data_IF_389958802390
#
_entry.id   IF_389958802390
#
_cell.length_a   1.000
_cell.length_b   1.000
_cell.length_c   1.000
_cell.angle_alpha   90.00
_cell.angle_beta   90.00
_cell.angle_gamma   90.00
#
_symmetry.space_group_name_H-M   'P 1'
#
loop_
_entity.id
_entity.type
_entity.pdbx_description
1 polymer ?
#
# COMPACT_ATOMS: atom_id res chain seq x y z
N UNK A 1 -9.95 15.06 -19.43
CA UNK A 1 -10.87 13.67 -20.03
C UNK A 1 -12.31 14.84 -20.51
N UNK A 2 -12.71 15.51 -21.39
CA UNK A 2 -13.67 15.64 -21.59
C UNK A 2 -15.02 15.18 -21.12
N UNK A 3 -16.19 15.56 -20.36
CA UNK A 3 -17.28 14.83 -20.48
C UNK A 3 -17.93 14.70 -21.54
N UNK A 4 -19.25 14.08 -21.88
CA UNK A 4 -20.22 14.17 -22.61
C UNK A 4 -21.34 15.37 -22.28
N UNK A 5 -21.34 16.56 -21.45
CA UNK A 5 -21.83 17.23 -20.82
C UNK A 5 -23.49 17.86 -21.34
N UNK A 6 -23.13 17.54 -22.66
CA UNK A 6 -24.52 17.83 -23.16
C UNK A 6 -25.80 16.61 -23.38
N UNK A 7 -25.41 15.66 -22.78
CA UNK A 7 -26.28 15.22 -22.20
C UNK A 7 -27.29 15.03 -21.52
N UNK A 8 -26.57 16.13 -20.71
CA UNK A 8 -27.47 16.18 -19.00
C UNK A 8 -28.11 17.67 -20.08
N UNK A 9 -29.82 17.06 -19.99
CA UNK A 9 -30.12 18.56 -20.38
C UNK A 9 -31.37 19.14 -19.66
N UNK A 10 -31.31 18.70 -17.85
CA UNK A 10 -32.05 19.05 -17.15
C UNK A 10 -30.69 18.88 -15.34
N UNK A 11 -31.10 20.32 -14.68
CA UNK A 11 -30.19 20.88 -13.55
C UNK A 11 -30.64 19.14 -12.90
N UNK A 12 -31.73 18.24 -13.10
CA UNK A 12 -31.94 17.29 -11.77
C UNK A 12 -30.88 16.24 -12.27
N UNK A 13 -30.59 16.13 -13.72
CA UNK A 13 -29.62 15.31 -14.13
C UNK A 13 -28.17 15.72 -13.75
N UNK A 14 -28.16 16.85 -13.78
CA UNK A 14 -26.96 16.91 -13.24
C UNK A 14 -26.53 16.56 -11.91
N UNK A 15 -27.77 17.42 -11.34
CA UNK A 15 -27.87 16.72 -9.50
C UNK A 15 -27.58 14.92 -9.07
N UNK A 16 -28.16 14.46 -10.03
CA UNK A 16 -27.55 13.22 -9.90
C UNK A 16 -26.34 13.04 -10.23
N UNK A 17 -25.70 13.18 -10.90
CA UNK A 17 -24.32 12.85 -11.48
C UNK A 17 -23.49 13.84 -10.72
N UNK A 18 -23.57 14.85 -10.23
CA UNK A 18 -23.18 15.46 -8.78
C UNK A 18 -23.26 15.04 -7.26
N UNK A 19 -24.31 13.57 -7.28
CA UNK A 19 -24.43 13.02 -5.97
C UNK A 19 -23.43 12.30 -5.99
N UNK A 20 -23.16 11.51 -7.28
CA UNK A 20 -22.24 10.11 -7.71
C UNK A 20 -20.91 10.52 -8.30
N UNK A 21 -20.72 11.49 -8.28
CA UNK A 21 -19.04 12.56 -8.39
C UNK A 21 -18.44 12.29 -6.78
N UNK A 22 -19.97 12.87 -6.07
CA UNK A 22 -19.51 13.38 -4.61
C UNK A 22 -19.03 11.43 -4.15
N UNK A 23 -19.88 10.60 -4.40
CA UNK A 23 -19.96 9.66 -3.81
C UNK A 23 -18.57 8.81 -4.15
N UNK A 24 -18.15 8.94 -5.32
CA UNK A 24 -16.73 8.13 -6.04
C UNK A 24 -15.82 9.34 -5.19
N UNK A 25 -15.68 10.46 -4.73
CA UNK A 25 -14.75 11.26 -4.28
C UNK A 25 -14.57 10.86 -2.80
N UNK A 26 -15.90 10.92 -1.91
CA UNK A 26 -16.18 10.37 -1.05
C UNK A 26 -14.76 8.88 -0.49
N UNK A 27 -15.53 7.89 -1.39
CA UNK A 27 -14.69 6.72 -1.15
C UNK A 27 -13.16 7.17 -1.52
N UNK A 28 -12.85 7.69 -2.43
CA UNK A 28 -11.41 8.02 -2.79
C UNK A 28 -10.28 8.90 -1.84
N UNK A 29 -10.89 10.07 -0.86
CA UNK A 29 -10.55 10.40 0.07
C UNK A 29 -10.26 9.38 1.27
N UNK A 30 -11.08 8.36 1.68
CA UNK A 30 -11.38 7.32 2.59
C UNK A 30 -9.75 6.28 2.33
N UNK A 31 -9.94 6.34 1.03
CA UNK A 31 -8.95 4.96 0.82
C UNK A 31 -7.37 6.04 0.78
N UNK A 32 -7.48 6.85 0.44
CA UNK A 32 -6.56 8.05 0.47
C UNK A 32 -6.24 7.73 2.03
N UNK A 33 -6.77 8.37 2.81
CA UNK A 33 -6.77 8.05 3.92
C UNK A 33 -6.08 6.30 4.83
N UNK A 34 -6.69 5.82 4.34
CA UNK A 34 -6.26 4.54 4.41
C UNK A 34 -4.95 3.79 4.12
N UNK A 35 -4.15 4.23 3.07
CA UNK A 35 -3.16 3.79 2.50
C UNK A 35 -1.97 4.90 2.82
N UNK A 36 -2.16 6.39 3.26
CA UNK A 36 -1.54 7.03 4.24
C UNK A 36 -0.91 6.38 5.44
N UNK A 37 -2.08 5.69 6.03
CA UNK A 37 -1.46 5.38 7.84
C UNK A 37 -0.95 3.69 6.89
N UNK A 38 -1.09 2.96 6.44
CA UNK A 38 -0.88 1.60 5.45
C UNK A 38 0.78 2.27 5.24
N UNK A 39 1.05 3.27 4.65
CA UNK A 39 2.62 3.80 4.22
C UNK A 39 3.52 4.26 5.57
N UNK A 40 2.56 5.13 6.53
CA UNK A 40 3.37 5.65 7.48
C UNK A 40 3.79 4.22 8.74
N UNK A 41 3.23 3.40 8.71
CA UNK A 41 3.02 2.10 9.37
C UNK A 41 4.16 1.44 8.41
N UNK A 42 4.42 1.42 7.28
CA UNK A 42 5.58 0.36 6.81
C UNK A 42 6.77 1.68 6.99
N UNK A 43 6.77 2.73 6.73
CA UNK A 43 8.01 3.52 6.90
C UNK A 43 8.52 3.45 8.82
N UNK A 44 7.97 3.42 9.39
CA UNK A 44 8.05 3.41 10.88
C UNK A 44 8.77 2.10 10.86
N UNK A 45 8.39 0.64 10.32
CA UNK A 45 9.28 -0.60 10.72
C UNK A 45 10.04 -0.82 9.79
N UNK A 46 10.40 -0.31 8.45
CA UNK A 46 11.02 -1.03 7.37
C UNK A 46 12.52 -0.56 7.64
N UNK A 47 12.94 0.07 8.78
CA UNK A 47 14.37 0.43 9.00
C UNK A 47 14.81 -0.98 10.22
N UNK A 48 13.86 -1.27 11.13
CA UNK A 48 13.81 -2.26 12.18
C UNK A 48 13.77 -3.96 10.97
N UNK A 49 12.76 -4.08 10.50
CA UNK A 49 12.76 -5.49 9.67
C UNK A 49 14.10 -5.59 8.68
N UNK A 50 14.00 -4.51 8.40
CA UNK A 50 16.07 -4.26 7.25
C UNK A 50 16.92 -5.02 8.82
N UNK A 51 17.40 -4.41 9.64
CA UNK A 51 17.97 -4.61 10.53
C UNK A 51 17.94 -5.87 11.09
N UNK A 52 16.99 -6.55 11.76
CA UNK A 52 16.70 -7.92 11.55
C UNK A 52 16.29 -8.98 10.82
N UNK A 53 16.35 -8.84 10.03
CA UNK A 53 16.76 -9.72 8.27
C UNK A 53 18.32 -9.32 8.26
N UNK A 54 19.18 -8.90 8.29
CA UNK A 54 20.12 -8.88 8.53
C UNK A 54 20.65 -9.74 9.60
N UNK A 55 20.54 -9.77 10.68
CA UNK A 55 20.90 -10.30 11.61
C UNK A 55 20.32 -11.81 11.83
N UNK A 56 19.08 -11.77 11.28
CA UNK A 56 18.53 -13.26 10.85
C UNK A 56 19.27 -14.09 10.00
N UNK A 57 20.07 -13.18 8.68
CA UNK A 57 20.87 -14.12 7.95
C UNK A 57 22.34 -14.13 8.37
N UNK A 58 22.85 -13.29 9.07
CA UNK A 58 23.80 -13.75 9.76
C UNK A 58 24.09 -15.06 10.95
N UNK A 59 22.75 -15.21 11.96
CA UNK A 59 23.08 -16.09 12.40
C UNK A 59 22.79 -17.17 11.85
N UNK A 60 22.10 -17.22 10.74
CA UNK A 60 21.65 -18.72 9.93
C UNK A 60 23.26 -19.25 9.06
N UNK A 61 24.07 -18.11 8.81
CA UNK A 61 24.91 -18.39 8.02
C UNK A 61 26.44 -19.13 9.14
N UNK A 62 26.08 -17.88 10.10
CA UNK A 62 27.34 -18.86 11.21
C UNK A 62 26.67 -20.32 12.09
N UNK A 63 25.38 -20.25 11.90
CA UNK A 63 24.72 -21.65 12.19
C UNK A 63 25.53 -22.67 11.28
N UNK A 64 25.26 -22.66 9.79
CA UNK A 64 25.72 -23.31 9.04
C UNK A 64 26.90 -23.70 8.76
N UNK A 65 28.11 -22.73 9.04
CA UNK A 65 29.44 -22.30 9.65
C UNK A 65 30.21 -23.38 10.90
N UNK A 66 29.06 -23.41 11.67
CA UNK A 66 29.56 -24.51 12.72
C UNK A 66 28.96 -25.59 12.41
N UNK A 67 27.79 -25.63 12.07
CA UNK A 67 27.59 -27.03 11.76
C UNK A 67 28.30 -28.19 11.01
N UNK A 68 28.85 -27.22 9.89
CA UNK A 68 29.42 -28.01 8.73
C UNK A 68 31.03 -28.31 9.58
N UNK A 69 31.37 -27.59 11.07
CA UNK A 69 32.14 -27.93 11.16
C UNK A 69 32.30 -29.22 12.70
N UNK A 70 31.35 -29.41 13.22
CA UNK A 70 31.09 -29.90 13.95
C UNK A 70 31.24 -31.74 13.66
N UNK A 71 31.03 -32.59 14.70
CA UNK A 71 31.07 -34.06 14.15
C UNK A 71 29.94 -34.35 14.93
N UNK A 72 29.31 -35.59 13.97
CA UNK A 72 28.30 -36.45 14.14
C UNK A 72 27.87 -36.05 15.84
N UNK A 73 27.20 -35.33 16.62
CA UNK A 73 27.20 -35.70 18.03
C UNK A 73 25.77 -34.72 18.20
N UNK A 74 25.19 -34.93 19.64
CA UNK A 74 24.01 -34.05 20.15
C UNK A 74 24.48 -32.71 20.58
N UNK A 75 25.61 -32.32 20.07
CA UNK A 75 25.80 -30.29 19.70
C UNK A 75 25.55 -30.58 18.57
N UNK A 76 25.86 -31.15 17.18
CA UNK A 76 25.76 -30.91 16.01
C UNK A 76 23.97 -31.38 15.98
N UNK A 77 22.97 -31.59 16.56
CA UNK A 77 21.53 -32.14 16.25
C UNK A 77 21.14 -31.01 16.93
N UNK A 78 21.72 -29.96 18.06
CA UNK A 78 20.91 -29.04 18.90
C UNK A 78 21.18 -27.84 17.78
N UNK A 79 22.49 -27.57 17.22
CA UNK A 79 22.88 -26.34 16.25
C UNK A 79 21.98 -26.72 15.31
N UNK A 80 21.85 -27.80 14.43
CA UNK A 80 20.60 -28.01 13.42
C UNK A 80 19.07 -27.47 13.97
N UNK A 81 18.85 -27.84 14.59
CA UNK A 81 17.46 -27.46 15.34
C UNK A 81 17.44 -26.24 15.87
N UNK A 82 18.41 -25.48 16.22
CA UNK A 82 18.64 -23.82 16.86
C UNK A 82 18.96 -23.16 14.97
N UNK A 83 19.50 -23.51 14.26
CA UNK A 83 18.86 -23.49 12.39
C UNK A 83 17.77 -23.50 12.16
N UNK A 84 17.16 -24.76 12.31
CA UNK A 84 15.64 -24.42 11.76
C UNK A 84 14.89 -23.67 12.32
N UNK A 85 15.09 -23.35 13.97
CA UNK A 85 14.42 -22.05 13.98
C UNK A 85 14.89 -20.58 13.49
N UNK A 86 16.23 -20.18 13.20
CA UNK A 86 15.99 -19.11 12.58
C UNK A 86 15.97 -19.43 11.43
N UNK A 87 15.80 -19.83 10.10
CA UNK A 87 15.84 -20.35 8.90
C UNK A 87 14.01 -20.04 9.06
N UNK A 88 13.46 -20.10 10.47
CA UNK A 88 12.03 -20.10 10.17
C UNK A 88 11.60 -18.56 10.78
N UNK A 89 12.61 -18.11 11.30
CA UNK A 89 12.75 -16.93 12.03
C UNK A 89 12.70 -15.51 10.32
N UNK A 90 13.70 -16.01 9.77
CA UNK A 90 14.53 -15.43 8.56
C UNK A 90 13.28 -15.57 7.36
N UNK A 91 12.54 -16.53 7.27
CA UNK A 91 10.96 -16.51 6.44
C UNK A 91 9.84 -15.73 6.98
N UNK A 92 9.76 -15.82 8.47
CA UNK A 92 8.50 -14.60 8.60
C UNK A 92 9.18 -13.34 8.53
N UNK A 93 10.40 -12.78 8.15
CA UNK A 93 11.13 -11.58 8.37
C UNK A 93 11.07 -11.20 6.85
N UNK A 94 11.51 -12.07 5.89
CA UNK A 94 11.12 -11.78 4.29
C UNK A 94 9.74 -11.81 4.15
N UNK A 95 9.12 -12.26 4.58
CA UNK A 95 7.24 -11.91 4.46
C UNK A 95 6.76 -10.50 5.06
N UNK A 96 7.75 -10.22 6.17
CA UNK A 96 7.48 -9.07 6.81
C UNK A 96 7.66 -7.73 6.01
N UNK A 97 9.27 -8.06 5.32
CA UNK A 97 9.46 -6.94 4.58
C UNK A 97 8.36 -6.77 2.99
N UNK A 98 7.72 -7.79 2.96
CA UNK A 98 7.09 -7.76 1.37
C UNK A 98 5.60 -6.94 1.88
N UNK A 99 5.87 -6.51 3.17
CA UNK A 99 4.16 -5.87 3.77
C UNK A 99 4.80 -4.38 4.38
N UNK A 100 5.78 -4.64 4.75
CA UNK A 100 6.70 -3.42 5.66
C UNK A 100 7.98 -3.02 5.27
N UNK A 101 7.98 -3.30 4.72
CA UNK A 101 9.73 -3.13 3.80
C UNK A 101 9.75 -1.91 3.49
N UNK A 102 10.98 -1.61 3.20
CA UNK A 102 11.32 0.07 1.95
C UNK A 102 10.42 -0.12 0.72
N UNK A 103 10.19 -1.08 0.07
CA UNK A 103 9.46 -1.40 -0.80
C UNK A 103 7.85 -1.45 -1.00
N UNK A 104 7.63 -1.60 0.07
CA UNK A 104 6.34 -1.36 0.51
C UNK A 104 5.46 0.36 0.53
N UNK A 105 6.67 0.86 0.67
CA UNK A 105 6.36 2.37 1.10
C UNK A 105 6.58 2.83 0.04
N UNK A 106 7.48 2.37 -1.26
CA UNK A 106 7.57 2.80 -2.19
C UNK A 106 6.00 2.49 -3.06
N UNK A 107 5.50 1.51 -2.99
CA UNK A 107 4.29 1.34 -3.67
C UNK A 107 2.93 1.69 -3.15
N UNK A 108 3.36 2.14 -1.40
CA UNK A 108 1.99 3.25 -0.95
C UNK A 108 1.64 4.25 -1.36
N UNK A 109 2.99 4.93 -2.02
CA UNK A 109 3.27 6.12 -2.91
C UNK A 109 2.85 6.61 -4.10
N UNK A 110 3.71 5.50 -4.53
CA UNK A 110 3.09 5.41 -5.98
C UNK A 110 1.13 5.03 -6.28
N UNK A 111 0.52 4.45 -5.27
CA UNK A 111 -0.74 4.25 -5.36
C UNK A 111 -1.62 5.42 -4.44
N UNK A 112 -0.56 6.32 -3.68
CA UNK A 112 -1.58 7.28 -3.36
C UNK A 112 -1.20 8.42 -4.74
N UNK A 113 -0.36 8.50 -5.02
CA UNK A 113 -0.09 9.57 -6.67
C UNK A 113 -1.52 9.70 -7.10
N UNK A 114 -1.70 8.26 -7.45
CA UNK A 114 -2.69 7.44 -8.66
C UNK A 114 -4.14 8.00 -7.77
N UNK A 115 -4.39 7.85 -6.68
CA UNK A 115 -5.63 8.12 -6.11
C UNK A 115 -5.61 9.97 -6.35
N UNK A 116 -4.18 10.70 -6.01
CA UNK A 116 -4.52 11.87 -6.17
C UNK A 116 -4.87 12.76 -7.26
N UNK A 117 -4.36 11.74 -8.24
CA UNK A 117 -4.51 12.09 -9.72
C UNK A 117 -6.14 12.02 -10.30
N UNK A 118 -6.51 10.95 -9.57
CA UNK A 118 -8.00 10.86 -9.93
C UNK A 118 -8.85 11.17 -9.15
N UNK A 119 -8.63 11.96 -7.91
CA UNK A 119 -8.78 13.26 -6.78
C UNK A 119 -9.38 14.20 -7.87
N UNK A 120 -8.38 14.79 -8.39
CA UNK A 120 -7.99 15.91 -9.13
C UNK A 120 -8.67 15.71 -10.70
N UNK A 121 -9.13 14.69 -11.17
CA UNK A 121 -10.00 14.13 -12.22
C UNK A 121 -11.52 14.23 -11.88
N UNK A 122 -12.04 13.84 -11.00
CA UNK A 122 -13.15 14.04 -9.92
C UNK A 122 -13.68 15.34 -9.82
N UNK A 123 -12.51 16.05 -9.31
CA UNK A 123 -13.24 17.35 -9.15
C UNK A 123 -13.13 18.67 -10.19
N UNK A 124 -12.70 17.96 -11.15
CA UNK A 124 -12.60 19.24 -12.37
C UNK A 124 -13.93 18.41 -13.36
N UNK A 125 -14.47 17.20 -12.74
CA UNK A 125 -15.74 16.89 -13.22
C UNK A 125 -16.72 17.27 -12.84
N UNK A 126 -16.90 17.43 -11.42
CA UNK A 126 -18.09 17.96 -10.83
C UNK A 126 -17.66 19.69 -11.16
N UNK A 127 -16.79 20.27 -11.31
CA UNK A 127 -16.65 21.89 -11.92
C UNK A 127 -17.40 22.00 -13.55
N UNK A 128 -17.14 20.89 -14.24
CA UNK A 128 -17.50 20.84 -15.47
C UNK A 128 -19.32 20.65 -15.73
N UNK A 129 -19.75 19.69 -14.73
CA UNK A 129 -20.75 19.39 -14.43
C UNK A 129 -21.87 20.63 -13.73
N UNK A 130 -20.97 21.11 -12.51
CA UNK A 130 -21.53 22.29 -11.90
C UNK A 130 -22.07 23.82 -12.72
N UNK A 131 -20.44 23.64 -13.96
CA UNK A 131 -21.04 24.69 -14.60
C UNK A 131 -21.80 24.58 -15.99
N UNK A 132 -21.68 23.30 -16.13
CA UNK A 132 -23.19 22.82 -17.10
C UNK A 132 -24.21 23.60 -16.75
N UNK A 133 -24.56 22.92 -15.63
CA UNK A 133 -26.10 23.02 -14.66
C UNK A 133 -26.49 24.62 -14.50
N UNK A 134 -25.27 25.58 -14.79
CA UNK A 134 -25.36 26.58 -14.48
C UNK A 134 -26.42 27.19 -15.86
N UNK A 135 -26.19 26.92 -16.78
CA UNK A 135 -26.56 27.05 -18.22
C UNK A 135 -27.86 26.69 -18.87
N UNK A 136 -28.40 25.53 -17.51
CA UNK A 136 -29.74 24.76 -17.42
C UNK A 136 -30.51 25.96 -17.14
N UNK A 137 -32.03 25.98 -17.84
CA UNK A 137 -32.87 26.57 -17.17
C UNK A 137 -33.52 26.16 -15.95
N UNK A 138 -33.68 27.22 -15.25
CA UNK A 138 -34.41 26.82 -13.39
C UNK A 138 -35.97 26.47 -13.88
N UNK A 139 -36.26 24.89 -13.54
CA UNK A 139 -36.79 24.36 -13.62
C UNK A 139 -37.07 23.78 -12.62
#
# INVERSE_FOLDING_TARGET
MALSIALLTSRTDCDKVLTKLSDIKENLEFRQISLTRSKDNAAERASDIDADLAAAEAEVESLIAIIAALPESATKTEMENRKVRADYRLFTLQQRKAQFGTTAVILYESELDEIEQRLSVVDGSMLEVTTHKATLPAT
#
